data_IF_264017260024
#
_entry.id   IF_264017260024
#
_cell.length_a   1.000
_cell.length_b   1.000
_cell.length_c   1.000
_cell.angle_alpha   90.00
_cell.angle_beta   90.00
_cell.angle_gamma   90.00
#
_symmetry.space_group_name_H-M   'P 1'
#
loop_
_entity.id
_entity.type
_entity.pdbx_description
1 polymer ?
#
# COMPACT_ATOMS: atom_id res chain seq x y z
N UNK A 1 7.65 -12.22 35.82
CA UNK A 1 6.66 -12.67 34.96
C UNK A 1 6.69 -11.56 33.70
N UNK A 2 6.91 -11.63 32.25
CA UNK A 2 6.89 -10.47 31.50
C UNK A 2 5.94 -10.32 30.76
N UNK A 3 5.37 -9.30 30.44
CA UNK A 3 3.93 -9.29 29.05
C UNK A 3 4.72 -8.92 28.17
N UNK A 4 4.38 -9.30 27.25
CA UNK A 4 4.70 -9.32 25.63
C UNK A 4 3.20 -8.29 25.18
N UNK A 5 3.61 -7.49 24.92
CA UNK A 5 2.29 -6.08 24.07
C UNK A 5 2.46 -6.11 22.98
N UNK A 6 1.41 -6.86 21.53
CA UNK A 6 1.15 -6.47 20.76
C UNK A 6 0.07 -5.42 20.33
N UNK A 7 0.40 -4.46 19.71
CA UNK A 7 -0.43 -3.36 19.33
C UNK A 7 -0.53 -3.44 17.94
N UNK A 8 -1.96 -3.40 17.37
CA UNK A 8 -2.34 -3.43 15.96
C UNK A 8 -3.32 -2.01 15.64
N UNK A 9 -2.50 -0.79 15.20
CA UNK A 9 -3.11 0.11 14.69
C UNK A 9 -3.06 0.06 12.97
N UNK A 10 -4.70 0.31 13.06
CA UNK A 10 -5.09 0.15 11.42
C UNK A 10 -5.98 1.47 10.69
N UNK A 11 -5.03 2.29 9.68
CA UNK A 11 -5.96 3.40 9.63
C UNK A 11 -6.57 3.39 8.16
N UNK A 12 -7.39 4.04 8.25
CA UNK A 12 -7.87 3.58 6.40
C UNK A 12 -8.58 5.21 5.81
N UNK A 13 -8.04 5.27 4.98
CA UNK A 13 -8.19 6.71 4.55
C UNK A 13 -8.80 6.63 3.27
N UNK A 14 -10.20 6.83 2.98
CA UNK A 14 -10.99 6.88 1.65
C UNK A 14 -11.28 8.47 1.23
N UNK A 15 -11.02 8.95 0.28
CA UNK A 15 -11.14 10.19 -0.28
C UNK A 15 -12.10 9.65 -1.83
N UNK A 16 -13.42 10.31 -1.74
CA UNK A 16 -13.93 9.62 -2.58
C UNK A 16 -14.53 11.41 -3.32
N UNK A 17 -13.79 11.82 -4.87
CA UNK A 17 -13.85 13.18 -5.21
C UNK A 17 -15.14 13.12 -6.83
N UNK A 18 -16.37 13.46 -6.68
CA UNK A 18 -17.50 13.48 -7.71
C UNK A 18 -17.55 14.51 -8.37
N UNK A 19 -17.30 14.63 -9.92
CA UNK A 19 -17.38 16.07 -10.50
C UNK A 19 -18.16 15.79 -11.85
N UNK A 20 -19.32 16.40 -11.68
CA UNK A 20 -19.97 16.45 -13.22
C UNK A 20 -20.25 17.60 -13.78
N UNK A 21 -20.13 18.18 -14.99
CA UNK A 21 -21.05 19.71 -15.03
C UNK A 21 -20.96 19.53 -16.65
N UNK A 22 -21.72 20.30 -17.50
CA UNK A 22 -22.22 20.57 -18.73
C UNK A 22 -21.80 22.15 -18.62
N UNK A 23 -20.72 22.41 -19.43
CA UNK A 23 -20.57 24.36 -20.00
C UNK A 23 -21.01 24.18 -21.06
N UNK A 24 -21.68 25.30 -21.39
CA UNK A 24 -22.22 25.69 -22.43
C UNK A 24 -21.51 27.13 -22.70
N UNK A 25 -20.93 27.17 -23.90
CA UNK A 25 -20.05 28.87 -24.39
C UNK A 25 -20.78 28.56 -25.76
N UNK A 26 -21.57 30.40 -25.37
CA UNK A 26 -22.39 31.04 -26.60
C UNK A 26 -21.49 32.02 -27.06
N UNK A 27 -20.65 32.01 -27.85
CA UNK A 27 -19.81 32.86 -28.85
C UNK A 27 -20.86 33.84 -29.68
N UNK A 28 -21.70 35.20 -28.89
CA UNK A 28 -22.04 36.00 -29.83
C UNK A 28 -21.21 36.49 -30.33
N UNK A 29 -21.37 35.85 -32.05
CA UNK A 29 -20.79 36.41 -32.75
C UNK A 29 -19.10 36.89 -33.08
N UNK A 30 -18.59 35.99 -32.84
CA UNK A 30 -17.15 36.34 -32.45
C UNK A 30 -16.77 34.50 -33.27
N UNK A 31 -15.81 34.70 -34.42
CA UNK A 31 -15.28 33.28 -35.23
C UNK A 31 -14.54 32.97 -34.20
N UNK A 32 -14.92 31.55 -33.93
CA UNK A 32 -14.05 30.61 -33.30
C UNK A 32 -12.98 30.12 -34.10
N UNK A 33 -12.47 30.42 -35.13
CA UNK A 33 -11.88 29.89 -36.19
C UNK A 33 -10.07 30.19 -35.85
N UNK A 34 -9.56 30.47 -34.73
CA UNK A 34 -8.21 30.97 -34.30
C UNK A 34 -7.93 30.03 -32.62
N UNK A 35 -9.13 29.61 -32.27
CA UNK A 35 -9.16 28.85 -31.19
C UNK A 35 -8.46 27.57 -30.82
N UNK A 36 -6.97 27.75 -30.95
CA UNK A 36 -6.23 26.86 -31.32
C UNK A 36 -6.18 26.05 -29.71
N UNK A 37 -6.27 25.02 -29.11
CA UNK A 37 -6.42 24.92 -27.74
C UNK A 37 -5.40 25.55 -26.74
N UNK A 38 -4.50 26.01 -27.31
CA UNK A 38 -3.58 26.71 -26.27
C UNK A 38 -3.95 28.15 -25.85
N UNK A 39 -5.22 28.78 -26.77
CA UNK A 39 -6.00 30.38 -26.13
C UNK A 39 -6.49 30.18 -24.98
N UNK A 40 -7.07 28.76 -24.76
CA UNK A 40 -7.51 28.10 -23.36
C UNK A 40 -7.11 28.08 -22.10
N UNK A 41 -6.00 28.26 -21.99
CA UNK A 41 -4.55 28.09 -21.10
C UNK A 41 -4.25 29.46 -20.09
N UNK A 42 -4.39 30.66 -20.60
CA UNK A 42 -4.38 31.93 -20.26
C UNK A 42 -5.38 32.44 -19.58
N UNK A 43 -5.97 32.47 -18.60
CA UNK A 43 -7.21 33.11 -17.66
C UNK A 43 -6.92 34.88 -18.23
N UNK A 44 -8.11 35.25 -18.66
CA UNK A 44 -7.73 36.72 -18.93
C UNK A 44 -7.22 37.30 -20.64
N UNK A 45 -8.08 37.97 -21.33
CA UNK A 45 -8.18 39.30 -21.96
C UNK A 45 -9.49 38.99 -22.74
N UNK A 46 -10.50 40.45 -22.92
CA UNK A 46 -11.31 41.21 -23.85
C UNK A 46 -12.64 40.08 -23.70
N UNK A 47 -13.55 40.62 -22.44
CA UNK A 47 -14.63 41.44 -22.65
C UNK A 47 -15.80 40.30 -23.84
N UNK A 48 -16.57 39.44 -23.38
CA UNK A 48 -17.74 39.13 -23.92
C UNK A 48 -19.29 39.39 -22.79
N UNK A 49 -20.57 39.97 -22.75
CA UNK A 49 -21.31 39.84 -21.85
C UNK A 49 -21.75 38.93 -20.75
N UNK A 50 -20.97 38.04 -21.20
CA UNK A 50 -21.45 36.26 -20.14
C UNK A 50 -20.30 35.62 -20.38
N UNK A 51 -19.53 35.74 -19.82
CA UNK A 51 -18.46 34.57 -19.48
C UNK A 51 -18.66 33.44 -18.49
N UNK A 52 -18.99 32.47 -18.55
CA UNK A 52 -18.78 31.47 -17.85
C UNK A 52 -17.50 31.09 -18.15
N UNK A 53 -16.39 31.57 -16.67
CA UNK A 53 -15.44 30.67 -17.18
C UNK A 53 -15.46 29.65 -17.29
N UNK A 54 -14.52 29.40 -18.16
CA UNK A 54 -14.58 27.38 -18.62
C UNK A 54 -13.98 26.74 -17.41
N UNK A 55 -14.76 25.91 -16.86
CA UNK A 55 -14.43 24.68 -15.87
C UNK A 55 -13.85 23.99 -16.32
N UNK A 56 -12.77 23.98 -17.24
CA UNK A 56 -11.89 22.44 -17.78
C UNK A 56 -10.32 23.32 -17.50
N UNK A 57 -10.27 23.28 -16.18
CA UNK A 57 -8.44 23.23 -15.48
C UNK A 57 -7.68 22.39 -16.76
N UNK A 58 -6.92 22.66 -17.06
CA UNK A 58 -5.71 22.09 -17.70
C UNK A 58 -5.03 20.69 -16.61
N UNK A 59 -5.46 20.66 -15.70
CA UNK A 59 -4.87 19.93 -14.72
C UNK A 59 -5.16 18.26 -14.38
N UNK A 60 -6.39 18.48 -15.11
CA UNK A 60 -7.35 17.09 -14.60
C UNK A 60 -7.47 15.80 -15.50
N UNK A 61 -7.55 14.57 -15.01
CA UNK A 61 -7.80 13.45 -15.88
C UNK A 61 -9.42 13.11 -15.81
N UNK A 62 -10.07 12.70 -16.92
CA UNK A 62 -11.53 13.23 -16.75
C UNK A 62 -12.08 12.70 -17.90
N UNK A 63 -13.35 12.31 -18.41
CA UNK A 63 -14.12 12.10 -19.62
C UNK A 63 -14.18 13.29 -20.04
N UNK A 64 -13.90 14.23 -20.98
CA UNK A 64 -14.19 15.23 -21.57
C UNK A 64 -14.88 14.79 -23.17
N UNK A 65 -16.57 15.35 -23.19
CA UNK A 65 -17.02 15.19 -25.19
C UNK A 65 -17.44 16.50 -25.29
N UNK A 66 -16.98 16.70 -25.83
CA UNK A 66 -17.35 18.46 -26.65
C UNK A 66 -18.13 17.97 -27.99
N UNK A 67 -19.24 18.84 -28.54
CA UNK A 67 -19.84 18.93 -29.49
C UNK A 67 -19.85 20.58 -29.99
N UNK A 68 -19.67 21.03 -30.92
CA UNK A 68 -19.22 22.74 -31.40
C UNK A 68 -20.63 22.50 -32.27
N UNK A 69 -21.40 23.04 -32.83
CA UNK A 69 -22.42 23.07 -34.08
C UNK A 69 -22.48 24.90 -34.01
N UNK A 70 -21.61 25.65 -35.62
CA UNK A 70 -21.66 26.90 -35.85
C UNK A 70 -20.99 27.52 -34.05
N UNK A 71 -21.34 29.14 -33.84
CA UNK A 71 -21.43 29.47 -32.45
C UNK A 71 -21.74 28.78 -31.05
N UNK A 72 -22.10 27.55 -31.46
CA UNK A 72 -22.76 26.83 -30.21
C UNK A 72 -21.36 25.69 -29.31
N UNK A 73 -21.14 25.72 -28.03
CA UNK A 73 -20.55 24.73 -28.30
C UNK A 73 -20.55 24.48 -26.82
N UNK A 74 -20.90 23.06 -26.70
CA UNK A 74 -21.12 22.14 -25.47
C UNK A 74 -20.65 21.17 -24.63
N UNK A 75 -19.82 21.28 -23.78
CA UNK A 75 -19.11 20.69 -23.20
C UNK A 75 -19.32 19.93 -22.12
N UNK A 76 -19.41 18.52 -22.00
CA UNK A 76 -19.45 17.69 -20.80
C UNK A 76 -18.75 17.10 -19.78
N UNK A 77 -18.23 17.62 -18.77
CA UNK A 77 -17.16 17.02 -17.97
C UNK A 77 -17.48 16.27 -16.89
N UNK A 78 -17.47 14.84 -16.63
CA UNK A 78 -17.74 14.08 -15.36
C UNK A 78 -15.98 13.24 -15.41
N UNK A 79 -15.76 13.50 -14.19
CA UNK A 79 -14.59 12.64 -13.12
C UNK A 79 -15.07 12.17 -11.77
N UNK A 80 -14.24 10.90 -11.50
CA UNK A 80 -14.72 10.22 -10.26
C UNK A 80 -13.01 9.81 -9.78
N UNK A 81 -12.90 10.14 -8.69
CA UNK A 81 -11.31 10.16 -8.36
C UNK A 81 -11.83 9.19 -7.18
N UNK A 82 -11.15 7.98 -7.19
CA UNK A 82 -10.98 7.38 -5.33
C UNK A 82 -9.27 7.23 -5.08
N UNK A 83 -9.42 7.71 -3.57
CA UNK A 83 -8.16 7.48 -3.17
C UNK A 83 -8.49 6.48 -1.84
N UNK A 84 -7.84 5.32 -2.12
CA UNK A 84 -7.73 4.54 -0.89
C UNK A 84 -6.78 4.54 -0.70
N UNK A 85 -6.20 4.50 0.94
CA UNK A 85 -4.79 4.52 1.74
C UNK A 85 -5.09 3.58 3.23
N UNK A 86 -4.44 2.62 3.24
CA UNK A 86 -4.71 1.72 4.19
C UNK A 86 -3.19 1.65 4.97
N UNK A 87 -2.77 1.91 6.26
CA UNK A 87 -1.85 1.95 7.17
C UNK A 87 -2.13 0.93 8.05
N UNK A 88 -0.93 -0.13 8.69
CA UNK A 88 -1.32 -1.04 9.43
C UNK A 88 0.48 -0.96 10.20
N UNK A 89 0.07 -0.90 11.27
CA UNK A 89 1.45 -0.51 12.44
C UNK A 89 1.20 -1.41 13.36
N UNK A 90 2.45 -2.33 13.59
CA UNK A 90 1.87 -3.78 14.20
C UNK A 90 3.49 -3.09 15.31
N UNK A 91 3.44 -2.58 16.58
CA UNK A 91 4.28 -2.30 17.21
C UNK A 91 4.32 -3.71 18.52
N UNK A 92 5.46 -3.98 18.66
CA UNK A 92 5.76 -5.32 19.83
C UNK A 92 6.57 -4.43 20.85
N UNK A 93 6.05 -4.91 22.04
CA UNK A 93 7.42 -4.66 23.42
C UNK A 93 6.84 -4.96 24.38
N UNK A 94 8.27 -5.92 25.09
CA UNK A 94 8.25 -6.46 26.45
C UNK A 94 8.27 -5.58 27.18
N UNK A 95 7.68 -5.61 28.35
CA UNK A 95 7.70 -5.04 29.87
C UNK A 95 7.54 -6.06 30.79
N UNK A 96 8.36 -5.75 32.00
CA UNK A 96 8.23 -6.19 33.03
C UNK A 96 6.64 -6.17 33.90
N UNK A 97 5.95 -7.34 34.57
CA UNK A 97 5.08 -6.69 35.61
C UNK A 97 5.57 -5.13 36.59
N UNK A 98 4.40 -4.52 36.44
CA UNK A 98 4.33 -3.05 37.21
C UNK A 98 5.46 -1.59 36.60
N UNK A 99 6.02 -2.40 35.39
CA UNK A 99 7.29 -1.55 34.50
C UNK A 99 6.39 -0.68 33.76
N UNK A 100 6.93 0.82 33.58
CA UNK A 100 6.32 1.02 32.52
C UNK A 100 7.10 0.84 31.06
N UNK A 101 6.55 -0.07 29.72
CA UNK A 101 6.97 -0.16 28.38
C UNK A 101 7.24 1.19 27.67
N UNK A 102 8.19 1.32 27.30
CA UNK A 102 7.28 2.51 25.90
C UNK A 102 8.15 2.26 24.44
N UNK A 103 7.49 2.68 23.11
CA UNK A 103 8.22 2.12 22.20
C UNK A 103 8.00 3.95 21.44
N UNK A 104 8.79 4.31 20.67
CA UNK A 104 8.34 5.10 20.00
C UNK A 104 9.43 4.79 18.11
N UNK A 105 8.33 5.21 17.29
CA UNK A 105 9.23 4.50 16.00
C UNK A 105 8.09 5.77 15.17
N UNK A 106 9.23 6.35 14.66
CA UNK A 106 9.11 7.76 14.38
C UNK A 106 10.11 8.67 13.53
N UNK A 107 10.06 9.85 12.93
CA UNK A 107 10.80 10.78 12.67
C UNK A 107 10.86 12.13 13.10
N UNK A 108 11.68 12.43 13.67
CA UNK A 108 11.46 14.44 13.92
C UNK A 108 11.86 15.34 13.13
N UNK A 109 10.74 15.86 12.71
CA UNK A 109 10.70 17.48 12.00
C UNK A 109 11.39 18.19 12.62
N UNK A 110 12.44 19.03 12.20
CA UNK A 110 13.31 19.80 12.55
C UNK A 110 11.93 21.47 12.27
N UNK A 111 11.56 22.22 13.05
CA UNK A 111 11.02 23.66 12.38
C UNK A 111 11.74 24.77 13.31
N UNK A 112 12.02 25.81 12.44
CA UNK A 112 11.79 27.31 13.47
C UNK A 112 10.87 27.83 14.18
N UNK A 113 11.08 28.25 15.15
CA UNK A 113 10.54 29.01 15.84
C UNK A 113 10.50 30.28 15.49
N UNK A 114 9.95 31.46 15.00
CA UNK A 114 9.37 32.44 14.82
C UNK A 114 10.45 33.44 14.71
N UNK A 115 11.30 34.62 14.25
CA UNK A 115 12.03 35.05 14.16
C UNK A 115 11.66 36.21 15.54
N UNK A 116 12.79 36.34 16.51
CA UNK A 116 11.70 37.48 17.42
C UNK A 116 12.26 39.01 17.08
N UNK A 117 11.85 39.78 16.48
CA UNK A 117 12.83 40.93 16.29
C UNK A 117 12.75 41.68 17.97
N UNK A 118 13.94 41.39 18.26
CA UNK A 118 14.53 42.55 19.26
C UNK A 118 14.19 43.68 18.91
N UNK A 119 14.44 44.57 20.18
CA UNK A 119 13.59 45.95 20.30
C UNK A 119 14.82 47.05 20.07
N UNK A 120 16.32 46.35 19.52
CA UNK A 120 17.38 47.29 18.83
C UNK A 120 17.27 46.75 17.82
N UNK A 121 16.58 46.89 17.10
CA UNK A 121 17.06 46.16 15.40
C UNK A 121 17.81 45.31 14.96
N UNK A 122 17.90 44.27 15.59
CA UNK A 122 18.78 42.85 15.45
C UNK A 122 17.33 41.60 15.68
N UNK A 123 17.04 40.70 14.46
CA UNK A 123 16.54 39.68 14.31
C UNK A 123 16.98 38.80 14.88
N UNK A 124 16.44 38.38 15.82
CA UNK A 124 17.10 37.13 16.21
C UNK A 124 16.66 35.68 15.62
N UNK A 125 16.96 35.00 14.86
CA UNK A 125 16.23 33.17 14.28
C UNK A 125 15.89 32.88 15.83
N UNK A 126 14.91 32.67 15.41
CA UNK A 126 14.85 31.59 16.30
C UNK A 126 15.19 30.04 16.16
N UNK A 127 14.66 29.42 17.65
CA UNK A 127 15.44 28.44 18.10
C UNK A 127 14.44 27.36 17.30
N UNK A 128 15.77 26.14 16.99
CA UNK A 128 15.15 24.81 16.04
C UNK A 128 14.40 23.99 16.93
N UNK A 129 13.09 23.36 16.79
CA UNK A 129 12.62 23.02 17.86
C UNK A 129 12.27 21.33 16.64
N UNK A 130 12.10 20.51 17.54
CA UNK A 130 11.50 19.09 16.67
C UNK A 130 10.31 18.83 17.11
N UNK A 131 9.79 18.83 16.14
CA UNK A 131 7.81 17.42 16.18
C UNK A 131 7.81 16.29 15.97
N UNK A 132 7.79 15.54 16.71
CA UNK A 132 7.92 13.98 16.51
C UNK A 132 6.48 13.75 16.09
N UNK A 133 7.08 12.70 15.08
CA UNK A 133 5.83 12.53 14.06
C UNK A 133 6.27 10.63 13.79
N UNK A 134 5.22 9.96 14.61
CA UNK A 134 5.03 8.59 14.04
C UNK A 134 4.38 7.89 15.14
N UNK A 135 4.07 6.37 15.42
CA UNK A 135 3.50 5.65 16.02
C UNK A 135 4.69 5.48 17.71
N UNK A 136 3.71 5.67 18.67
CA UNK A 136 3.98 5.90 19.99
C UNK A 136 3.16 4.93 20.93
N UNK A 137 3.65 4.19 21.34
CA UNK A 137 2.76 3.28 22.65
C UNK A 137 3.74 3.05 23.67
N UNK A 138 2.91 3.32 24.59
CA UNK A 138 3.05 3.84 26.00
C UNK A 138 2.49 2.77 26.72
N UNK A 139 3.08 1.53 27.96
CA UNK A 139 1.55 0.78 28.57
C UNK A 139 2.48 0.80 29.91
N UNK A 140 1.51 0.20 31.25
CA UNK A 140 2.30 -0.05 32.67
C UNK A 140 1.00 -1.71 32.47
N UNK A 141 1.65 -2.83 32.43
CA UNK A 141 1.10 -3.85 32.65
C UNK A 141 1.22 -4.62 34.28
N UNK A 142 -0.08 -4.68 34.68
CA UNK A 142 -0.29 -5.55 35.99
C UNK A 142 -0.84 -6.91 36.09
N UNK A 143 -0.34 -8.04 36.07
CA UNK A 143 -0.92 -9.19 36.13
C UNK A 143 -1.49 -9.69 37.46
N UNK A 144 -2.67 -10.28 37.50
CA UNK A 144 -3.45 -10.90 38.25
C UNK A 144 -3.32 -12.01 38.66
N UNK A 145 -3.58 -12.74 39.65
CA UNK A 145 -3.64 -14.22 39.95
C UNK A 145 -4.09 -14.78 39.34
N UNK A 146 -5.39 -14.29 38.46
CA UNK A 146 -6.46 -15.11 38.21
C UNK A 146 -6.34 -15.38 36.02
N UNK A 147 -4.71 -14.97 35.94
CA UNK A 147 -4.62 -14.77 34.18
C UNK A 147 -5.14 -13.43 33.76
N UNK A 148 -5.86 -12.40 34.32
CA UNK A 148 -6.09 -11.47 34.22
C UNK A 148 -4.61 -10.55 34.09
N UNK A 149 -4.94 -9.27 32.72
CA UNK A 149 -4.10 -8.28 32.82
C UNK A 149 -4.90 -6.94 32.74
N UNK A 150 -4.12 -6.34 33.66
CA UNK A 150 -5.03 -4.78 33.25
C UNK A 150 -3.89 -3.70 33.11
N UNK A 151 -4.04 -2.76 32.35
CA UNK A 151 -2.92 -2.43 31.99
C UNK A 151 -3.56 -0.76 31.58
N UNK A 152 -2.99 0.14 31.99
CA UNK A 152 -3.03 1.34 31.69
C UNK A 152 -2.30 1.43 30.05
N UNK A 153 -2.82 1.95 28.99
CA UNK A 153 -2.48 2.24 27.49
C UNK A 153 -2.92 3.67 27.26
N UNK A 154 -1.44 4.10 26.64
CA UNK A 154 -1.55 5.50 25.64
C UNK A 154 -0.93 5.16 24.22
N UNK A 155 -1.80 4.42 23.53
CA UNK A 155 -1.32 4.54 22.36
C UNK A 155 -1.47 5.97 21.26
N UNK A 156 -0.42 6.46 20.71
CA UNK A 156 -0.61 7.68 19.61
C UNK A 156 -0.07 7.38 18.40
N UNK A 157 -0.92 7.91 17.44
CA UNK A 157 -0.25 7.83 16.30
C UNK A 157 -0.28 9.61 15.43
N UNK A 158 0.80 9.50 15.02
CA UNK A 158 1.38 11.14 14.64
C UNK A 158 1.49 10.98 13.02
N UNK A 159 1.08 11.64 12.21
CA UNK A 159 1.45 12.26 11.15
C UNK A 159 1.67 13.67 11.36
N UNK A 160 3.27 14.42 10.54
CA UNK A 160 3.28 15.99 10.23
C UNK A 160 3.53 15.78 9.15
N UNK A 161 3.75 17.12 8.85
CA UNK A 161 4.26 17.57 7.64
C UNK A 161 4.57 19.67 7.81
N UNK A 162 5.57 19.80 7.29
CA UNK A 162 5.60 21.63 7.25
C UNK A 162 5.23 21.82 6.20
N UNK A 163 4.25 22.66 6.49
CA UNK A 163 3.91 23.81 5.82
C UNK A 163 4.08 24.97 4.75
N UNK A 164 3.97 25.59 3.63
CA UNK A 164 5.09 26.50 2.58
C UNK A 164 5.64 27.72 3.92
N UNK A 165 5.19 27.69 4.63
CA UNK A 165 5.30 28.49 5.75
C UNK A 165 6.49 28.07 6.90
N UNK A 166 6.83 26.69 6.97
CA UNK A 166 7.55 25.71 7.92
C UNK A 166 7.40 25.93 9.08
N UNK A 167 5.68 25.71 9.54
CA UNK A 167 4.95 25.85 10.62
C UNK A 167 4.47 24.51 10.38
N UNK A 168 4.93 23.45 11.95
CA UNK A 168 4.54 22.04 11.53
C UNK A 168 3.05 22.14 11.82
N UNK A 169 2.20 21.18 11.25
CA UNK A 169 0.80 20.50 11.49
C UNK A 169 1.17 19.15 11.68
N UNK A 170 0.36 18.88 12.78
CA UNK A 170 0.64 17.24 13.44
C UNK A 170 -1.28 17.27 13.13
N UNK A 171 -1.33 15.72 12.56
CA UNK A 171 -2.18 15.23 12.80
C UNK A 171 -2.21 13.63 13.72
N UNK A 172 -2.76 13.80 14.91
CA UNK A 172 -2.52 12.25 15.50
C UNK A 172 -4.04 11.86 16.48
N UNK A 173 -3.70 10.88 16.15
CA UNK A 173 -4.64 10.34 16.64
C UNK A 173 -4.46 9.09 18.31
N UNK A 174 -4.98 9.20 19.19
CA UNK A 174 -3.98 8.93 20.58
C UNK A 174 -5.70 8.63 21.67
N UNK A 175 -5.04 7.90 22.29
CA UNK A 175 -6.09 7.17 23.43
C UNK A 175 -5.74 7.04 24.90
N UNK A 176 -6.30 7.16 26.09
CA UNK A 176 -6.15 7.13 27.12
C UNK A 176 -6.95 6.12 27.62
N UNK A 177 -6.39 5.17 27.68
CA UNK A 177 -7.38 4.29 28.97
C UNK A 177 -6.46 2.93 29.97
N UNK A 178 -7.45 2.87 30.66
CA UNK A 178 -7.14 1.52 31.44
C UNK A 178 -8.47 0.68 30.73
N UNK A 179 -7.43 -1.20 30.53
CA UNK A 179 -8.45 -2.55 30.23
C UNK A 179 -8.22 -3.08 31.05
N UNK A 180 -9.09 -4.57 31.14
CA UNK A 180 -8.58 -5.61 31.54
C UNK A 180 -8.80 -6.55 30.71
N UNK A 181 -7.97 -7.30 29.94
CA UNK A 181 -7.81 -8.71 28.83
C UNK A 181 -7.06 -10.00 29.50
N UNK A 182 -7.77 -11.33 28.88
CA UNK A 182 -6.92 -12.46 29.60
C UNK A 182 -5.76 -12.38 28.87
N UNK A 183 -4.98 -13.34 28.80
CA UNK A 183 -3.75 -13.57 28.43
C UNK A 183 -4.01 -14.05 26.97
N UNK A 184 -3.23 -13.56 25.48
CA UNK A 184 -3.82 -13.94 24.45
C UNK A 184 -5.08 -13.63 24.09
N UNK A 185 -5.81 -12.73 24.66
CA UNK A 185 -7.32 -12.35 23.91
C UNK A 185 -6.63 -11.24 23.02
N UNK A 186 -7.21 -10.78 22.00
CA UNK A 186 -7.20 -9.69 21.71
C UNK A 186 -8.31 -9.15 21.90
N UNK A 187 -8.26 -7.63 22.09
CA UNK A 187 -9.55 -6.41 22.47
C UNK A 187 -9.43 -5.54 21.30
N UNK A 188 -10.23 -4.91 21.21
CA UNK A 188 -10.06 -3.57 20.59
C UNK A 188 -10.63 -2.61 21.35
N UNK A 189 -9.69 -1.59 21.99
CA UNK A 189 -9.27 -0.31 22.83
C UNK A 189 -10.40 0.69 22.44
N UNK A 190 -10.36 0.55 21.06
CA UNK A 190 -10.83 1.93 20.46
C UNK A 190 -10.97 1.75 18.98
N UNK A 191 -12.13 2.51 18.63
CA UNK A 191 -11.58 3.27 17.05
C UNK A 191 -12.26 4.41 16.63
N UNK A 192 -12.07 5.51 16.25
CA UNK A 192 -12.33 6.98 15.50
C UNK A 192 -12.96 6.71 13.93
N UNK A 193 -14.46 6.52 13.83
CA UNK A 193 -14.38 7.10 12.59
C UNK A 193 -15.08 8.53 12.27
N UNK A 194 -14.54 9.69 11.25
CA UNK A 194 -15.00 10.21 11.03
C UNK A 194 -15.09 10.32 9.13
N UNK A 195 -16.68 10.43 9.24
CA UNK A 195 -16.85 11.02 7.71
C UNK A 195 -17.26 12.38 7.74
N UNK A 196 -16.73 13.12 6.42
CA UNK A 196 -17.13 14.55 5.46
C UNK A 196 -17.32 14.26 4.57
N UNK A 197 -18.75 14.70 4.51
CA UNK A 197 -19.45 14.71 3.00
C UNK A 197 -19.50 16.74 2.84
N UNK A 198 -19.06 16.96 1.93
CA UNK A 198 -18.70 18.55 1.40
C UNK A 198 -19.55 18.48 0.16
N UNK A 199 -21.06 18.38 -0.22
CA UNK A 199 -21.51 19.06 -1.27
C UNK A 199 -21.43 20.56 -1.93
N UNK A 200 -20.90 20.75 -3.36
CA UNK A 200 -20.89 21.92 -3.45
C UNK A 200 -21.51 21.79 -4.92
N UNK A 201 -22.67 23.29 -5.33
CA UNK A 201 -23.30 23.13 -6.61
C UNK A 201 -23.41 24.29 -6.98
N UNK A 202 -22.86 24.83 -8.30
CA UNK A 202 -22.68 25.73 -8.81
C UNK A 202 -23.72 25.46 -10.05
N UNK A 203 -24.81 26.84 -10.45
CA UNK A 203 -25.81 26.48 -11.12
C UNK A 203 -26.36 28.41 -11.69
N UNK A 204 -26.72 28.37 -12.78
CA UNK A 204 -27.25 29.25 -13.77
C UNK A 204 -28.42 29.29 -13.15
N UNK A 205 -29.08 30.39 -12.35
CA UNK A 205 -30.21 30.98 -11.66
C UNK A 205 -31.22 30.67 -12.92
N UNK A 206 -32.50 30.41 -12.20
CA UNK A 206 -33.60 29.93 -12.97
C UNK A 206 -33.49 28.64 -13.91
N UNK A 207 -32.44 28.67 -14.44
CA UNK A 207 -32.61 27.00 -15.40
C UNK A 207 -32.07 26.14 -14.93
N UNK A 208 -31.11 26.23 -13.66
CA UNK A 208 -30.56 24.93 -12.96
C UNK A 208 -31.64 24.36 -11.97
N UNK A 209 -32.66 25.42 -11.59
CA UNK A 209 -34.16 24.30 -10.82
C UNK A 209 -35.21 23.61 -11.66
N UNK A 210 -34.81 24.06 -12.89
CA UNK A 210 -36.53 23.52 -14.02
C UNK A 210 -35.57 21.63 -13.77
N UNK A 211 -37.03 20.70 -13.29
CA UNK A 211 -36.88 19.70 -13.32
C UNK A 211 -36.75 18.12 -14.49
N UNK A 212 -35.55 17.41 -14.62
CA UNK A 212 -35.15 17.08 -15.95
C UNK A 212 -34.21 17.86 -16.69
N UNK A 213 -34.12 19.01 -16.88
CA UNK A 213 -33.35 20.24 -17.98
C UNK A 213 -32.20 20.68 -17.43
N UNK A 214 -32.75 20.88 -15.90
CA UNK A 214 -31.80 21.74 -15.13
C UNK A 214 -30.55 20.90 -14.38
N UNK A 215 -29.62 19.67 -14.58
CA UNK A 215 -28.52 18.90 -14.55
C UNK A 215 -27.77 19.43 -15.73
N UNK A 216 -28.41 19.99 -16.94
CA UNK A 216 -27.44 20.39 -17.76
C UNK A 216 -27.11 22.17 -17.97
N UNK A 217 -27.66 22.53 -16.57
CA UNK A 217 -27.00 23.86 -16.39
C UNK A 217 -26.86 24.13 -14.99
N UNK A 218 -26.20 23.08 -14.18
CA UNK A 218 -25.73 22.63 -12.91
C UNK A 218 -24.39 21.84 -12.54
N UNK A 219 -23.57 22.31 -11.97
CA UNK A 219 -22.48 21.49 -11.82
C UNK A 219 -22.52 21.11 -10.47
N UNK A 220 -21.97 20.07 -9.74
CA UNK A 220 -21.97 19.21 -8.90
C UNK A 220 -20.47 18.66 -8.74
N UNK A 221 -19.84 19.08 -7.39
CA UNK A 221 -18.66 18.66 -7.10
C UNK A 221 -19.30 17.97 -5.76
N UNK A 222 -19.31 16.92 -5.53
CA UNK A 222 -19.17 16.02 -4.21
C UNK A 222 -18.04 15.56 -4.12
N UNK A 223 -17.56 15.54 -2.32
CA UNK A 223 -16.10 15.14 -2.09
C UNK A 223 -16.75 14.23 -0.77
N UNK A 224 -16.36 13.33 -0.57
CA UNK A 224 -16.62 12.15 0.60
C UNK A 224 -14.97 12.04 1.19
N UNK A 225 -14.71 12.49 2.78
CA UNK A 225 -13.49 12.22 3.24
C UNK A 225 -13.82 10.99 4.41
N UNK A 226 -13.48 9.73 4.32
CA UNK A 226 -14.11 8.93 5.34
C UNK A 226 -12.32 8.74 6.17
N UNK A 227 -12.10 8.60 7.57
CA UNK A 227 -10.98 8.50 7.91
C UNK A 227 -11.34 7.55 9.16
N UNK A 228 -10.73 6.31 9.39
CA UNK A 228 -11.13 5.28 9.87
C UNK A 228 -9.74 5.24 10.84
N UNK A 229 -9.74 4.52 11.86
CA UNK A 229 -8.50 4.51 12.96
C UNK A 229 -9.48 3.06 13.63
N UNK A 230 -8.78 1.77 14.00
CA UNK A 230 -9.20 0.98 14.55
C UNK A 230 -7.47 0.74 15.87
N UNK A 231 -7.84 0.67 16.94
CA UNK A 231 -6.82 -0.06 17.47
C UNK A 231 -6.97 -1.30 18.46
N UNK A 232 -6.43 -2.13 18.22
CA UNK A 232 -6.42 -3.60 18.27
C UNK A 232 -5.20 -3.74 19.67
N UNK A 233 -5.61 -4.62 20.69
CA UNK A 233 -4.11 -5.02 21.54
C UNK A 233 -4.69 -6.42 21.97
N UNK A 234 -3.08 -7.35 22.13
CA UNK A 234 -2.81 -8.23 22.39
C UNK A 234 -2.07 -8.68 23.14
N UNK A 235 -2.37 -8.49 24.83
CA UNK A 235 -1.13 -8.96 25.60
C UNK A 235 -0.81 -10.66 25.42
N UNK A 236 0.32 -10.39 25.85
CA UNK A 236 0.52 -12.34 26.30
C UNK A 236 1.68 -11.94 28.01
N UNK A 237 1.45 -12.93 28.27
CA UNK A 237 2.42 -13.67 29.66
C UNK A 237 3.58 -14.37 29.51
N UNK A 238 4.43 -14.10 29.57
CA UNK A 238 6.05 -14.56 28.97
C UNK A 238 6.71 -14.76 30.26
N UNK A 239 6.57 -16.39 30.69
CA UNK A 239 6.90 -16.62 31.68
C UNK A 239 9.10 -17.18 32.17
N UNK A 240 8.88 -17.68 30.66
CA UNK A 240 10.39 -18.27 30.56
C UNK A 240 11.39 -17.07 29.58
N UNK A 241 12.56 -16.48 29.98
CA UNK A 241 12.77 -16.20 28.63
C UNK A 241 13.19 -16.83 27.86
N UNK A 242 13.50 -17.93 27.82
CA UNK A 242 13.83 -19.06 26.78
C UNK A 242 12.81 -19.25 25.81
N UNK A 243 11.52 -18.96 25.69
CA UNK A 243 10.29 -18.93 24.98
C UNK A 243 10.16 -17.65 23.97
N UNK A 244 10.42 -16.67 24.47
CA UNK A 244 11.37 -15.23 23.71
C UNK A 244 11.86 -15.10 22.62
N UNK A 245 13.19 -16.57 22.83
CA UNK A 245 13.74 -16.95 21.64
C UNK A 245 13.32 -17.92 20.26
N UNK A 246 12.59 -18.06 20.81
CA UNK A 246 12.23 -20.03 19.88
C UNK A 246 10.78 -19.30 18.86
N UNK A 247 9.54 -18.72 19.71
CA UNK A 247 8.60 -18.55 18.70
C UNK A 247 8.85 -17.67 18.36
N UNK A 248 9.64 -16.14 18.57
CA UNK A 248 9.57 -14.92 18.14
C UNK A 248 10.62 -15.17 16.57
N UNK A 249 11.44 -15.86 16.53
CA UNK A 249 12.16 -16.13 15.02
C UNK A 249 11.86 -16.91 14.63
N UNK A 250 10.64 -17.72 15.07
CA UNK A 250 10.09 -19.08 13.73
C UNK A 250 9.02 -18.08 13.41
N UNK A 251 8.84 -17.48 14.02
CA UNK A 251 6.95 -16.85 13.12
C UNK A 251 7.67 -15.63 12.20
N UNK A 252 8.73 -14.71 13.18
CA UNK A 252 9.22 -13.82 12.15
C UNK A 252 9.91 -14.21 10.96
N UNK A 253 10.96 -15.13 11.20
CA UNK A 253 11.66 -15.22 9.92
C UNK A 253 10.76 -16.42 8.76
N UNK A 254 9.89 -17.02 9.54
CA UNK A 254 8.54 -16.95 7.85
C UNK A 254 7.44 -16.25 7.80
N UNK A 255 6.89 -15.09 8.41
CA UNK A 255 6.58 -13.97 8.39
C UNK A 255 7.19 -12.64 7.36
N UNK A 256 8.36 -12.70 7.53
CA UNK A 256 9.12 -12.17 7.06
C UNK A 256 9.55 -12.94 5.28
N UNK A 257 9.99 -14.09 5.89
CA UNK A 257 9.83 -14.80 4.34
C UNK A 257 8.64 -14.89 3.81
N UNK A 258 7.49 -14.95 4.18
CA UNK A 258 6.65 -14.96 3.30
C UNK A 258 5.94 -13.90 2.79
N UNK A 259 5.93 -12.77 3.48
CA UNK A 259 4.98 -11.29 2.95
C UNK A 259 6.35 -10.80 2.32
N UNK A 260 7.66 -10.87 2.28
CA UNK A 260 8.67 -9.99 1.46
C UNK A 260 8.30 -10.94 -0.21
N UNK A 261 7.99 -12.64 -0.03
CA UNK A 261 7.93 -12.92 -1.58
C UNK A 261 6.56 -13.37 -2.07
N UNK A 262 5.26 -12.71 -1.17
CA UNK A 262 4.16 -13.46 -1.84
C UNK A 262 2.80 -11.28 -1.97
N UNK A 263 4.14 -10.69 -2.30
CA UNK A 263 3.27 -9.06 -2.87
C UNK A 263 4.11 -8.48 -3.82
N UNK A 264 5.25 -9.89 -4.32
CA UNK A 264 5.34 -9.25 -6.17
C UNK A 264 5.27 -10.22 -6.71
N UNK A 265 4.30 -9.88 -7.55
CA UNK A 265 3.90 -10.05 -8.96
C UNK A 265 3.34 -11.92 -9.15
N UNK A 266 2.20 -11.55 -9.09
CA UNK A 266 1.55 -13.64 -9.32
C UNK A 266 1.66 -14.02 -10.81
N UNK A 267 2.92 -13.50 -11.82
CA UNK A 267 3.54 -14.18 -12.64
C UNK A 267 5.09 -14.18 -12.56
N UNK A 268 5.47 -14.63 -11.32
CA UNK A 268 6.74 -14.75 -11.45
C UNK A 268 7.70 -16.25 -11.45
N UNK A 269 8.47 -16.63 -12.37
CA UNK A 269 9.00 -17.57 -12.65
C UNK A 269 9.54 -18.36 -11.88
N UNK A 270 9.60 -17.78 -10.52
CA UNK A 270 9.89 -18.49 -8.69
C UNK A 270 8.60 -19.57 -8.82
N UNK A 271 7.30 -18.64 -8.56
CA UNK A 271 5.95 -19.59 -8.65
C UNK A 271 5.56 -20.52 -9.36
N UNK A 272 5.54 -20.41 -10.80
CA UNK A 272 5.38 -21.45 -12.14
C UNK A 272 6.26 -22.41 -11.65
N UNK A 273 7.63 -22.50 -11.22
CA UNK A 273 8.42 -23.41 -11.17
C UNK A 273 8.28 -24.36 -9.59
N UNK A 274 7.74 -23.76 -8.56
CA UNK A 274 7.21 -24.00 -7.55
C UNK A 274 5.63 -24.91 -7.84
N UNK A 275 5.19 -24.41 -8.77
CA UNK A 275 3.74 -25.26 -8.76
C UNK A 275 4.11 -26.20 -10.02
N UNK A 276 4.80 -26.08 -10.90
CA UNK A 276 4.82 -27.42 -11.30
C UNK A 276 5.74 -28.22 -11.17
N UNK A 277 6.82 -28.33 -10.09
CA UNK A 277 7.41 -29.07 -9.10
C UNK A 277 6.40 -30.17 -8.15
N UNK A 278 5.37 -28.68 -7.76
CA UNK A 278 3.99 -29.66 -7.06
C UNK A 278 3.40 -30.40 -7.59
N UNK A 279 3.03 -30.22 -8.88
CA UNK A 279 2.11 -31.16 -9.99
C UNK A 279 2.83 -32.08 -10.21
N UNK A 280 4.23 -32.09 -10.13
CA UNK A 280 5.25 -33.72 -10.75
C UNK A 280 5.04 -34.30 -9.49
N UNK A 281 5.61 -34.12 -8.32
CA UNK A 281 5.17 -34.94 -7.36
C UNK A 281 3.50 -35.57 -6.85
N UNK A 282 2.92 -34.97 -6.90
CA UNK A 282 1.66 -35.49 -6.89
C UNK A 282 1.20 -36.44 -8.60
N UNK A 283 1.87 -36.09 -9.60
CA UNK A 283 1.98 -37.14 -10.85
C UNK A 283 3.03 -38.56 -10.79
N UNK A 284 3.58 -38.32 -9.87
CA UNK A 284 4.37 -38.89 -9.32
C UNK A 284 4.04 -40.37 -7.95
N UNK A 285 3.40 -39.40 -7.21
CA UNK A 285 2.69 -39.90 -5.95
C UNK A 285 1.48 -41.04 -6.73
N UNK A 286 0.63 -40.85 -7.80
CA UNK A 286 -0.06 -41.67 -8.11
C UNK A 286 0.02 -42.73 -9.26
N UNK A 287 2.03 -42.54 -9.40
CA UNK A 287 2.23 -43.31 -10.46
C UNK A 287 2.42 -43.15 -11.36
N UNK A 288 2.21 -41.83 -12.09
CA UNK A 288 2.47 -41.34 -13.40
C UNK A 288 3.67 -40.56 -13.56
N UNK A 289 4.29 -41.39 -13.77
CA UNK A 289 6.16 -41.16 -13.95
C UNK A 289 6.56 -40.26 -15.23
N UNK A 290 5.86 -40.18 -16.13
CA UNK A 290 5.74 -39.90 -17.59
C UNK A 290 5.44 -38.22 -17.22
N UNK A 291 3.99 -37.63 -16.82
CA UNK A 291 3.83 -36.37 -16.23
C UNK A 291 4.54 -35.55 -15.33
N UNK A 292 4.87 -36.72 -14.10
CA UNK A 292 6.17 -36.13 -13.41
C UNK A 292 7.06 -35.30 -14.02
N UNK A 293 7.87 -35.93 -15.20
CA UNK A 293 8.98 -35.50 -16.20
C UNK A 293 8.76 -34.06 -16.52
N UNK A 294 7.23 -34.53 -17.24
CA UNK A 294 7.01 -33.29 -18.30
C UNK A 294 7.46 -32.01 -17.17
N UNK A 295 6.55 -32.06 -16.45
CA UNK A 295 6.42 -30.92 -14.86
C UNK A 295 7.41 -30.54 -14.32
N UNK A 296 8.19 -31.53 -14.25
CA UNK A 296 9.98 -31.20 -14.18
C UNK A 296 10.95 -30.40 -14.83
N UNK A 297 10.55 -30.80 -15.83
CA UNK A 297 11.35 -30.07 -17.26
C UNK A 297 10.78 -29.03 -17.46
N UNK A 298 9.03 -28.78 -17.24
CA UNK A 298 9.14 -27.32 -17.26
C UNK A 298 9.54 -26.41 -16.01
N UNK A 299 9.60 -26.79 -14.91
CA UNK A 299 10.21 -26.45 -13.48
C UNK A 299 11.82 -25.58 -13.94
N UNK A 300 12.16 -27.06 -14.34
CA UNK A 300 13.86 -26.55 -14.68
C UNK A 300 14.34 -25.67 -15.49
N UNK A 301 13.14 -25.63 -16.88
CA UNK A 301 13.38 -24.67 -17.82
C UNK A 301 13.05 -23.19 -16.68
N UNK A 302 11.93 -23.20 -16.10
CA UNK A 302 11.79 -21.57 -15.43
C UNK A 302 12.86 -21.45 -14.03
N UNK A 303 13.70 -22.20 -13.71
CA UNK A 303 14.58 -22.30 -12.83
C UNK A 303 15.51 -23.68 -13.16
N UNK A 304 16.15 -23.13 -13.64
CA UNK A 304 17.52 -24.18 -13.69
C UNK A 304 18.69 -24.62 -13.03
N UNK A 305 18.40 -23.95 -11.68
CA UNK A 305 19.10 -23.82 -10.06
C UNK A 305 18.57 -24.73 -9.00
N UNK A 306 17.34 -25.07 -9.48
CA UNK A 306 16.08 -26.08 -8.46
C UNK A 306 16.87 -27.07 -8.25
N UNK A 307 17.16 -27.37 -7.29
CA UNK A 307 17.63 -28.50 -6.91
C UNK A 307 16.92 -29.53 -6.42
N UNK A 308 15.84 -29.22 -5.53
CA UNK A 308 14.68 -30.44 -5.44
C UNK A 308 13.85 -31.10 -6.47
N UNK A 309 13.99 -30.70 -7.79
CA UNK A 309 13.59 -30.84 -9.07
C UNK A 309 14.34 -31.33 -9.67
N UNK A 310 15.42 -31.52 -9.86
CA UNK A 310 17.38 -32.41 -10.19
C UNK A 310 16.63 -33.32 -9.55
N UNK A 311 16.83 -33.16 -7.94
CA UNK A 311 17.19 -34.52 -7.52
C UNK A 311 15.63 -35.36 -7.59
N UNK A 312 14.67 -35.26 -7.47
CA UNK A 312 13.27 -35.87 -8.17
C UNK A 312 13.54 -36.51 -9.38
N UNK A 313 13.76 -35.65 -10.37
CA UNK A 313 14.07 -36.00 -11.94
C UNK A 313 14.61 -37.24 -11.33
N UNK A 314 15.78 -37.05 -11.17
CA UNK A 314 17.21 -37.96 -10.96
C UNK A 314 16.73 -39.44 -10.13
N UNK A 315 15.81 -39.07 -9.11
CA UNK A 315 15.29 -40.46 -8.57
C UNK A 315 14.24 -41.18 -9.45
N UNK A 316 13.21 -40.15 -10.32
CA UNK A 316 12.50 -40.83 -11.42
C UNK A 316 13.12 -41.72 -12.19
N UNK A 317 14.21 -40.92 -13.15
CA UNK A 317 15.20 -41.79 -14.44
C UNK A 317 15.75 -42.52 -13.69
N UNK A 318 16.36 -43.40 -12.60
CA UNK A 318 16.99 -43.94 -11.20
C UNK A 318 15.67 -45.08 -10.85
N UNK A 319 14.57 -44.66 -11.06
CA UNK A 319 13.63 -45.66 -10.27
C UNK A 319 13.32 -46.17 -11.94
N UNK A 320 13.24 -45.53 -12.79
CA UNK A 320 13.00 -46.41 -14.47
C UNK A 320 14.09 -46.93 -14.64
N UNK A 321 15.65 -46.76 -14.93
CA UNK A 321 16.64 -46.71 -15.16
C UNK A 321 17.33 -48.05 -14.64
N UNK A 322 16.69 -48.86 -13.50
CA UNK A 322 16.57 -50.22 -12.79
C UNK A 322 16.93 -51.40 -13.81
N UNK A 323 16.74 -51.07 -15.22
CA UNK A 323 16.46 -51.75 -16.38
C UNK A 323 17.47 -51.40 -17.78
N UNK A 324 18.69 -50.16 -17.08
CA UNK A 324 18.98 -49.65 -18.40
C UNK A 324 20.39 -48.69 -18.07
N UNK A 325 20.99 -49.45 -16.87
CA UNK A 325 22.10 -48.93 -16.86
C UNK A 325 23.38 -49.18 -17.46
N UNK A 326 23.47 -49.97 -18.57
CA UNK A 326 24.54 -50.42 -19.84
C UNK A 326 24.33 -48.99 -21.23
N UNK A 327 23.37 -48.48 -20.86
CA UNK A 327 23.14 -47.68 -22.16
C UNK A 327 24.17 -46.39 -21.85
N UNK A 328 23.89 -45.49 -20.95
CA UNK A 328 24.22 -44.12 -20.82
C UNK A 328 26.28 -44.32 -19.86
N UNK A 329 26.59 -45.42 -19.84
CA UNK A 329 27.83 -45.63 -19.51
C UNK A 329 28.46 -45.84 -21.51
N UNK A 330 28.17 -46.39 -22.03
CA UNK A 330 28.33 -46.81 -23.11
C UNK A 330 27.82 -45.68 -24.06
N UNK A 331 26.65 -44.85 -24.20
CA UNK A 331 27.41 -43.34 -24.96
C UNK A 331 28.34 -42.10 -24.32
N UNK A 332 28.47 -42.45 -23.07
CA UNK A 332 29.91 -41.94 -22.61
C UNK A 332 30.96 -41.94 -23.21
N UNK A 333 31.04 -43.39 -23.14
CA UNK A 333 32.45 -43.83 -23.57
C UNK A 333 32.11 -43.54 -25.15
N UNK A 334 31.44 -43.85 -26.08
CA UNK A 334 31.59 -43.32 -27.27
C UNK A 334 32.02 -41.76 -27.68
N UNK A 335 30.73 -40.85 -27.11
CA UNK A 335 31.36 -39.45 -26.95
C UNK A 335 32.76 -39.17 -26.91
N UNK A 336 33.40 -40.04 -25.71
CA UNK A 336 34.72 -39.97 -25.51
C UNK A 336 35.56 -40.24 -26.28
N UNK A 337 35.71 -41.31 -26.78
CA UNK A 337 36.29 -42.13 -28.46
C UNK A 337 36.00 -40.97 -29.48
N UNK A 338 35.38 -40.76 -29.40
CA UNK A 338 34.58 -39.63 -31.13
C UNK A 338 36.00 -38.19 -30.72
N UNK A 339 35.57 -37.61 -29.61
CA UNK A 339 36.57 -36.73 -29.16
C UNK A 339 37.93 -36.96 -29.76
N UNK A 340 38.48 -38.19 -28.73
CA UNK A 340 39.93 -38.22 -29.19
C UNK A 340 39.97 -38.93 -30.53
N UNK A 341 39.50 -39.43 -31.10
CA UNK A 341 39.81 -39.63 -32.60
C UNK A 341 39.79 -38.75 -33.49
N UNK A 342 39.60 -37.36 -33.12
CA UNK A 342 38.94 -35.96 -34.07
C UNK A 342 40.76 -35.01 -33.24
N UNK A 343 41.72 -35.54 -32.54
CA UNK A 343 42.18 -34.79 -32.10
C UNK A 343 43.62 -35.70 -33.00
N UNK A 344 43.66 -36.95 -32.90
CA UNK A 344 44.73 -37.29 -33.75
C UNK A 344 44.99 -37.22 -35.23
N UNK A 345 43.61 -36.79 -36.26
CA UNK A 345 43.72 -36.48 -37.52
C UNK A 345 44.63 -34.77 -37.54
N UNK A 346 45.09 -34.17 -36.69
CA UNK A 346 45.54 -32.67 -36.59
C UNK A 346 47.02 -33.07 -36.53
N UNK A 347 47.69 -34.12 -36.80
CA UNK A 347 49.35 -34.23 -36.47
C UNK A 347 49.68 -34.89 -38.11
#
# INVERSE_FOLDING_TARGET
EQVLVEATILSAKLTEDFEMGIDLNFAAGASITKATAANWAQGGQNGTPIDIGGFASKADTGLKVGITTGDVSLFITALETITDVTVLANPKILAINKQLGQVYIGKKLGYREGDVETSGGGVQQGAVKFLETGTKLSFRPYIANDGYIRMDIYPKDSTGELNAQGVPDETSAELLTNIIVKDGETIVIGGLFRDKISNTRNQVPLLGDIPFVGEAFRKTDDVTNRDEVIILLTPHIVNDPAEVEGLARAEDVKRKRAGARQRLNWLTTTRLAEDSYARAVALFSKGDSHGALDELNWALHLRPTYLEAIRLRERIVQYRGGAGDDVIERIMIDAIEAEDQKMWNRF
#
